data_IF_543863231827
#
_entry.id   IF_543863231827
#
_cell.length_a   1.000
_cell.length_b   1.000
_cell.length_c   1.000
_cell.angle_alpha   90.00
_cell.angle_beta   90.00
_cell.angle_gamma   90.00
#
_symmetry.space_group_name_H-M   'P 1'
#
loop_
_entity.id
_entity.type
_entity.pdbx_description
1 polymer ?
#
# COMPACT_ATOMS: atom_id res chain seq x y z
N UNK A 1 21.96 -21.68 17.56
CA UNK A 1 20.82 -21.06 16.96
C UNK A 1 21.78 -19.96 15.98
N UNK A 2 21.44 -19.83 14.49
CA UNK A 2 22.26 -19.55 13.68
C UNK A 2 21.34 -17.88 14.00
N UNK A 3 22.11 -16.64 14.25
CA UNK A 3 22.27 -15.65 13.74
C UNK A 3 22.09 -14.81 12.81
N UNK A 4 20.69 -15.33 12.11
CA UNK A 4 20.43 -14.18 11.03
C UNK A 4 19.95 -13.19 11.01
N UNK A 5 20.08 -11.91 9.76
CA UNK A 5 19.04 -10.53 9.78
C UNK A 5 17.81 -10.98 10.23
N UNK A 6 17.04 -12.19 9.74
CA UNK A 6 15.94 -12.98 9.91
C UNK A 6 15.45 -12.90 11.71
N UNK A 7 16.04 -13.43 12.39
CA UNK A 7 16.17 -14.08 13.49
C UNK A 7 15.87 -12.86 14.63
N UNK A 8 17.50 -11.75 14.34
CA UNK A 8 17.74 -10.72 14.61
C UNK A 8 16.74 -9.42 14.22
N UNK A 9 16.53 -8.70 13.32
CA UNK A 9 16.01 -7.85 12.48
C UNK A 9 14.69 -8.26 12.34
N UNK A 10 14.07 -8.74 10.94
CA UNK A 10 12.57 -9.11 10.73
C UNK A 10 11.88 -9.75 11.66
N UNK A 11 11.85 -10.77 12.40
CA UNK A 11 11.27 -11.21 13.14
C UNK A 11 10.92 -10.48 14.31
N UNK A 12 11.59 -10.24 14.66
CA UNK A 12 11.53 -8.82 16.11
C UNK A 12 10.68 -7.84 15.88
N UNK A 13 11.18 -7.05 14.68
CA UNK A 13 9.84 -5.93 13.94
C UNK A 13 8.65 -6.32 13.32
N UNK A 14 8.73 -7.76 13.03
CA UNK A 14 6.96 -8.26 12.60
C UNK A 14 6.58 -8.36 13.84
N UNK A 15 7.01 -9.06 14.84
CA UNK A 15 6.33 -9.12 16.11
C UNK A 15 5.96 -7.64 17.07
N UNK A 16 7.06 -6.78 16.82
CA UNK A 16 6.59 -5.79 17.33
C UNK A 16 5.77 -4.63 16.67
N UNK A 17 5.37 -4.36 15.59
CA UNK A 17 4.19 -4.05 14.68
C UNK A 17 2.82 -4.50 14.78
N UNK A 18 3.11 -6.38 15.15
CA UNK A 18 1.73 -6.82 15.16
C UNK A 18 1.19 -6.97 16.55
N UNK A 19 1.72 -6.20 18.03
CA UNK A 19 1.42 -5.99 19.23
C UNK A 19 1.12 -4.40 19.17
N UNK A 20 1.64 -3.60 18.37
CA UNK A 20 0.75 -2.09 17.83
C UNK A 20 -0.38 -2.56 17.16
N UNK A 21 -0.77 -3.53 16.62
CA UNK A 21 -1.98 -3.49 15.86
C UNK A 21 -1.87 -3.88 14.26
N UNK A 22 -0.86 -3.58 13.51
CA UNK A 22 -0.71 -3.59 12.16
C UNK A 22 -0.96 -5.25 12.39
N UNK A 23 -1.94 -5.45 11.60
CA UNK A 23 -1.86 -6.77 10.72
C UNK A 23 -0.37 -7.43 9.89
N UNK A 24 -0.31 -8.48 9.85
CA UNK A 24 1.19 -9.36 9.07
C UNK A 24 0.37 -9.88 8.05
N UNK A 25 0.84 -9.40 7.27
CA UNK A 25 0.65 -10.00 5.44
C UNK A 25 1.31 -10.73 5.48
N UNK A 26 0.93 -12.20 4.89
CA UNK A 26 1.58 -13.36 4.11
C UNK A 26 2.16 -13.34 2.61
N UNK A 27 2.80 -13.25 2.09
CA UNK A 27 3.17 -12.93 0.43
C UNK A 27 2.46 -14.92 0.00
N UNK A 28 2.93 -15.68 0.89
CA UNK A 28 2.58 -16.66 -0.17
C UNK A 28 1.21 -17.43 -0.88
N UNK A 29 0.08 -16.70 -0.89
CA UNK A 29 -0.96 -16.85 -1.13
C UNK A 29 -1.80 -15.72 -1.61
N UNK A 30 -0.71 -14.41 -1.43
CA UNK A 30 -1.72 -13.23 -2.14
C UNK A 30 -1.23 -13.03 -3.54
N UNK A 31 -2.18 -11.83 -4.22
CA UNK A 31 -1.63 -11.52 -5.82
C UNK A 31 -2.01 -9.85 -5.25
N UNK A 32 -0.51 -9.31 -6.14
CA UNK A 32 0.08 -7.85 -6.06
C UNK A 32 0.11 -7.56 -7.33
N UNK A 33 0.35 -6.31 -7.66
CA UNK A 33 0.71 -5.71 -9.03
C UNK A 33 2.18 -5.25 -8.78
N UNK A 34 3.17 -6.46 -9.52
CA UNK A 34 4.38 -6.69 -9.76
C UNK A 34 4.82 -5.28 -9.97
N UNK A 35 4.14 -4.40 -10.84
CA UNK A 35 4.47 -3.43 -11.62
C UNK A 35 4.95 -2.37 -10.51
N UNK A 36 3.65 -1.82 -9.84
CA UNK A 36 4.09 -0.78 -9.10
C UNK A 36 3.79 -1.74 -7.41
N UNK A 37 3.87 -2.64 -7.32
CA UNK A 37 4.36 -3.10 -5.65
C UNK A 37 3.29 -3.25 -5.13
N UNK A 38 2.18 -2.79 -5.33
CA UNK A 38 0.66 -2.27 -4.64
C UNK A 38 -0.32 -3.66 -4.60
N UNK A 39 -0.80 -3.67 -3.41
CA UNK A 39 -2.27 -4.82 -3.29
C UNK A 39 -3.45 -3.93 -3.90
N UNK A 40 -3.94 -4.47 -5.03
CA UNK A 40 -4.89 -3.44 -5.22
C UNK A 40 -6.71 -3.92 -4.39
N UNK A 41 -6.98 -5.00 -3.66
CA UNK A 41 -7.74 -5.53 -2.97
C UNK A 41 -7.20 -4.39 -1.97
N UNK A 42 -6.50 -4.74 -1.27
CA UNK A 42 -6.22 -3.73 -0.01
C UNK A 42 -5.99 -2.47 0.02
N UNK A 43 -6.03 -1.75 -1.21
CA UNK A 43 -6.03 -0.26 -1.81
C UNK A 43 -7.42 0.04 -1.91
N UNK A 44 -8.29 -0.61 -2.54
CA UNK A 44 -9.65 -0.41 -2.65
C UNK A 44 -10.30 -0.58 -1.36
N UNK A 45 -9.93 -1.17 -0.66
CA UNK A 45 -10.76 -1.58 0.54
C UNK A 45 -9.97 -0.54 1.70
N UNK A 46 -9.18 -0.02 1.33
CA UNK A 46 -8.61 1.17 2.11
C UNK A 46 -9.70 2.40 2.23
N UNK A 47 -9.46 2.47 0.84
CA UNK A 47 -10.10 4.15 -0.28
C UNK A 47 -11.47 3.96 0.64
N UNK A 48 -11.95 2.94 0.24
CA UNK A 48 -13.66 2.56 0.31
C UNK A 48 -13.77 2.88 2.00
N UNK A 49 -12.79 2.22 3.09
CA UNK A 49 -13.16 2.52 4.12
C UNK A 49 -13.30 3.84 4.62
N UNK A 50 -12.15 4.87 4.14
CA UNK A 50 -11.85 5.98 4.67
C UNK A 50 -12.59 7.24 4.19
N UNK A 51 -13.45 6.71 3.14
CA UNK A 51 -14.29 7.48 2.00
C UNK A 51 -15.94 6.88 1.99
N UNK A 52 -16.26 6.73 3.16
CA UNK A 52 -17.82 6.05 3.61
C UNK A 52 -19.17 7.01 2.11
N UNK A 53 -19.33 6.00 1.50
CA UNK A 53 -20.14 6.32 0.36
C UNK A 53 -19.35 6.82 -1.15
N UNK A 54 -18.76 6.46 -1.14
CA UNK A 54 -17.58 6.43 -2.48
C UNK A 54 -18.30 5.16 -3.28
N UNK A 55 -18.46 5.46 -4.70
CA UNK A 55 -19.09 4.76 -5.78
C UNK A 55 -17.63 4.00 -6.04
N UNK A 56 -17.66 2.52 -6.11
CA UNK A 56 -17.26 2.19 -6.73
C UNK A 56 -16.61 2.00 -8.30
N UNK A 57 -16.79 2.61 -8.80
CA UNK A 57 -16.28 2.69 -9.92
C UNK A 57 -15.15 3.89 -9.56
N UNK A 58 -15.49 5.18 -9.11
CA UNK A 58 -14.56 6.25 -8.16
C UNK A 58 -13.46 5.75 -7.87
N UNK A 59 -13.64 4.71 -6.85
CA UNK A 59 -12.59 3.71 -6.50
C UNK A 59 -11.44 2.72 -7.49
N UNK A 60 -12.01 2.57 -8.50
CA UNK A 60 -11.49 2.34 -9.96
C UNK A 60 -11.03 3.21 -10.63
N UNK A 61 -11.50 4.32 -10.54
CA UNK A 61 -10.49 5.28 -11.35
C UNK A 61 -9.66 5.72 -10.64
N UNK A 62 -9.89 5.95 -9.18
CA UNK A 62 -8.44 6.48 -8.23
C UNK A 62 -7.51 5.78 -8.27
N UNK A 63 -7.34 4.64 -8.56
CA UNK A 63 -6.62 3.10 -8.39
C UNK A 63 -6.04 3.03 -9.88
N UNK A 64 -6.60 3.06 -10.91
CA UNK A 64 -6.14 3.79 -12.11
C UNK A 64 -4.84 4.88 -12.52
N UNK A 65 -5.40 5.68 -11.85
CA UNK A 65 -5.01 7.22 -11.68
C UNK A 65 -3.74 7.20 -10.86
N UNK A 66 -3.60 6.52 -9.84
CA UNK A 66 -2.62 5.92 -8.96
C UNK A 66 -1.50 5.81 -9.36
N UNK A 67 -2.07 4.21 -10.45
CA UNK A 67 -1.17 4.20 -10.88
C UNK A 67 -0.34 4.12 -12.08
N UNK A 68 -1.15 4.96 -13.05
CA UNK A 68 -0.59 5.95 -14.11
C UNK A 68 0.32 6.73 -13.68
N UNK A 69 0.01 7.18 -12.27
CA UNK A 69 1.24 8.47 -11.73
C UNK A 69 2.45 8.17 -11.17
N UNK A 70 2.55 6.19 -11.23
CA UNK A 70 3.73 5.89 -10.20
C UNK A 70 4.39 5.42 -11.13
N UNK A 71 4.00 5.09 -12.55
CA UNK A 71 4.93 4.68 -13.74
C UNK A 71 5.47 5.92 -14.44
N UNK A 72 5.41 7.41 -13.86
CA UNK A 72 5.77 8.20 -14.28
C UNK A 72 7.46 8.68 -14.06
N UNK A 73 8.19 8.86 -14.74
CA UNK A 73 9.85 8.50 -14.64
C UNK A 73 9.85 10.17 -14.21
N UNK A 74 9.11 10.40 -13.32
CA UNK A 74 9.52 11.96 -12.36
C UNK A 74 10.25 12.00 -11.01
N UNK A 75 10.66 10.45 -10.79
CA UNK A 75 11.17 10.35 -9.17
C UNK A 75 9.87 10.04 -8.24
N UNK A 76 8.95 10.10 -8.46
CA UNK A 76 7.80 9.90 -7.43
C UNK A 76 7.01 11.42 -7.67
N UNK A 77 7.51 12.76 -8.26
CA UNK A 77 7.32 14.40 -8.06
C UNK A 77 5.53 14.44 -7.94
N UNK A 78 5.08 13.58 -8.78
CA UNK A 78 3.41 14.05 -9.56
C UNK A 78 2.91 13.45 -8.23
N UNK A 79 3.40 12.05 -7.89
CA UNK A 79 2.66 11.54 -6.73
C UNK A 79 2.63 12.27 -5.06
N UNK A 80 3.63 12.77 -4.88
CA UNK A 80 3.79 13.96 -3.96
C UNK A 80 2.66 14.74 -3.90
N UNK A 81 2.81 15.25 -5.08
CA UNK A 81 2.46 16.88 -5.01
C UNK A 81 0.26 15.85 -5.15
N UNK A 82 0.05 14.92 -5.70
CA UNK A 82 -1.24 14.70 -5.24
C UNK A 82 -1.25 14.39 -3.53
N UNK A 83 -0.63 13.53 -3.24
CA UNK A 83 -0.79 13.68 -1.51
C UNK A 83 -0.52 14.88 -1.07
N UNK A 84 0.02 15.68 -0.88
CA UNK A 84 -0.27 16.87 -0.40
C UNK A 84 -0.87 18.04 -1.18
N UNK A 85 -1.84 17.90 -1.73
CA UNK A 85 -2.74 18.94 -2.65
C UNK A 85 -4.02 18.88 -1.93
N UNK A 86 -4.51 20.65 -1.21
CA UNK A 86 -5.14 21.06 -0.31
C UNK A 86 -6.63 21.31 -1.12
N UNK A 87 -6.57 21.72 -2.42
CA UNK A 87 -7.79 21.94 -2.94
C UNK A 87 -8.61 20.91 -3.69
N UNK A 88 -9.81 20.94 -2.27
CA UNK A 88 -11.01 20.69 -2.32
C UNK A 88 -11.92 21.39 -2.23
#
# INVERSE_FOLDING_TARGET
MKFTEDTRVKIPVILHLVRLGYQYLSLKEQRWDLESNLFPDLFKTGISKINPGVADADVERLWVDVKLTLDNDDLGQAFYNKLTDRSG
#
